data_IF_495093619408
#
_entry.id   IF_495093619408
#
_cell.length_a   1.000
_cell.length_b   1.000
_cell.length_c   1.000
_cell.angle_alpha   90.00
_cell.angle_beta   90.00
_cell.angle_gamma   90.00
#
_symmetry.space_group_name_H-M   'P 1'
#
loop_
_entity.id
_entity.type
_entity.pdbx_description
1 polymer ?
#
# COMPACT_ATOMS: atom_id res chain seq x y z
N UNK A 1 -13.07 -30.30 -19.39
CA UNK A 1 -13.36 -29.13 -18.39
C UNK A 1 -12.43 -29.57 -17.38
N UNK A 2 -12.77 -30.74 -16.86
CA UNK A 2 -11.81 -31.05 -15.38
C UNK A 2 -10.16 -30.59 -15.65
N UNK A 3 -9.56 -31.28 -16.85
CA UNK A 3 -8.34 -31.59 -16.77
C UNK A 3 -7.66 -29.97 -16.90
N UNK A 4 -8.21 -29.39 -18.17
CA UNK A 4 -8.35 -27.59 -17.85
C UNK A 4 -8.41 -27.13 -16.74
N UNK A 5 -9.16 -27.04 -16.32
CA UNK A 5 -9.32 -26.46 -15.05
C UNK A 5 -8.14 -27.34 -13.89
N UNK A 6 -8.07 -28.08 -13.48
CA UNK A 6 -6.85 -28.36 -13.08
C UNK A 6 -5.26 -28.03 -13.45
N UNK A 7 -5.12 -28.36 -14.72
CA UNK A 7 -4.01 -27.68 -14.91
C UNK A 7 -3.48 -26.22 -14.87
N UNK A 8 -5.10 -25.31 -14.81
CA UNK A 8 -5.21 -24.14 -14.42
C UNK A 8 -4.73 -23.92 -12.79
N UNK A 9 -5.24 -24.38 -12.05
CA UNK A 9 -5.04 -24.77 -10.85
C UNK A 9 -3.63 -24.66 -10.05
N UNK A 10 -2.84 -25.64 -10.99
CA UNK A 10 -1.38 -26.35 -10.72
C UNK A 10 -0.52 -25.53 -11.40
N UNK A 11 -0.63 -24.84 -12.26
CA UNK A 11 -0.11 -23.49 -12.76
C UNK A 11 -0.37 -21.99 -11.58
N UNK A 12 -1.47 -22.07 -11.25
CA UNK A 12 -1.50 -20.78 -9.71
C UNK A 12 -1.11 -21.23 -8.70
N UNK A 13 -0.77 -22.84 -8.04
CA UNK A 13 -0.17 -23.02 -7.03
C UNK A 13 1.52 -22.50 -7.39
N UNK A 14 1.82 -23.28 -8.61
CA UNK A 14 3.29 -22.76 -8.75
C UNK A 14 3.66 -21.01 -8.65
N UNK A 15 3.03 -20.66 -9.32
CA UNK A 15 2.69 -18.99 -9.35
C UNK A 15 2.56 -18.40 -8.26
N UNK A 16 1.96 -18.51 -7.17
CA UNK A 16 1.54 -18.40 -5.91
C UNK A 16 2.89 -18.60 -5.17
N UNK A 17 3.23 -19.55 -5.37
CA UNK A 17 4.59 -19.94 -4.28
C UNK A 17 6.10 -19.24 -4.86
N UNK A 18 6.36 -19.01 -5.58
CA UNK A 18 7.41 -18.10 -6.50
C UNK A 18 6.98 -17.02 -6.15
N UNK A 19 5.93 -16.13 -6.32
CA UNK A 19 5.31 -14.95 -5.90
C UNK A 19 5.72 -14.42 -4.31
N UNK A 20 5.00 -15.60 -3.36
CA UNK A 20 5.38 -15.23 -1.95
C UNK A 20 6.87 -15.27 -1.53
N UNK A 21 7.60 -16.53 -2.29
CA UNK A 21 9.39 -16.36 -1.88
C UNK A 21 9.86 -15.13 -2.41
N UNK A 22 8.93 -14.54 -3.71
CA UNK A 22 10.29 -13.07 -3.77
C UNK A 22 9.23 -11.77 -3.01
N UNK A 23 8.39 -11.92 -3.17
CA UNK A 23 8.15 -11.58 -1.84
C UNK A 23 8.10 -11.08 -0.42
N UNK A 24 8.84 -12.42 0.19
CA UNK A 24 9.68 -12.60 1.37
C UNK A 24 10.95 -11.72 1.07
N UNK A 25 11.45 -12.14 0.03
CA UNK A 25 13.27 -11.92 -0.29
C UNK A 25 13.04 -10.09 -0.48
N UNK A 26 12.19 -9.71 -1.00
CA UNK A 26 11.85 -7.91 -0.88
C UNK A 26 11.75 -7.44 0.27
N UNK A 27 10.82 -8.41 1.24
CA UNK A 27 10.87 -7.32 2.68
C UNK A 27 12.69 -7.72 2.88
N UNK A 28 12.61 -8.91 2.90
CA UNK A 28 14.42 -9.04 3.31
C UNK A 28 15.66 -8.37 3.01
N UNK A 29 14.92 -8.03 2.27
CA UNK A 29 15.99 -6.61 1.19
C UNK A 29 15.92 -5.17 1.37
N UNK A 30 14.34 -4.92 2.26
CA UNK A 30 14.28 -3.81 2.82
C UNK A 30 14.88 -3.71 4.07
N UNK A 31 14.47 -4.73 4.87
CA UNK A 31 15.19 -4.76 6.58
C UNK A 31 16.58 -4.60 6.12
N UNK A 32 17.23 -5.12 5.11
CA UNK A 32 19.22 -5.10 4.86
C UNK A 32 19.55 -3.64 4.84
N UNK A 33 18.62 -2.80 3.75
CA UNK A 33 18.53 -1.89 3.47
C UNK A 33 18.89 -0.78 4.47
N UNK A 34 17.44 -0.89 5.27
CA UNK A 34 16.96 0.26 6.48
C UNK A 34 18.18 -0.26 7.54
N UNK A 35 19.04 -1.47 7.80
CA UNK A 35 19.86 -1.51 9.03
C UNK A 35 21.06 -0.76 8.48
N UNK A 36 21.28 -1.21 7.39
CA UNK A 36 22.46 -0.57 6.46
C UNK A 36 22.61 1.24 6.73
N UNK A 37 21.40 1.61 6.50
CA UNK A 37 21.10 3.57 6.72
C UNK A 37 21.53 3.86 8.31
N UNK A 38 21.06 3.07 9.22
CA UNK A 38 20.85 3.04 10.57
C UNK A 38 22.86 3.04 10.80
N UNK A 39 23.47 2.23 10.62
CA UNK A 39 24.77 1.92 10.68
C UNK A 39 25.70 3.28 9.72
N UNK A 40 25.08 3.64 8.57
CA UNK A 40 25.82 4.69 7.83
C UNK A 40 25.37 5.57 9.48
N UNK A 41 24.05 6.15 9.32
CA UNK A 41 23.97 7.44 10.70
C UNK A 41 24.65 7.23 11.69
N UNK A 42 24.71 6.08 12.51
CA UNK A 42 25.52 5.85 13.60
C UNK A 42 27.26 5.99 13.42
N UNK A 43 27.66 6.03 12.20
CA UNK A 43 28.95 6.21 11.95
C UNK A 43 29.56 4.74 12.23
N UNK A 44 29.26 3.67 12.10
CA UNK A 44 29.57 2.80 12.43
C UNK A 44 30.36 1.86 11.39
N UNK A 45 30.09 2.16 9.93
CA UNK A 45 30.49 1.78 8.83
C UNK A 45 30.90 2.61 7.91
N UNK A 46 32.41 2.26 7.56
CA UNK A 46 33.36 3.32 6.68
C UNK A 46 32.11 3.77 5.47
N UNK A 47 32.37 4.57 4.97
CA UNK A 47 31.39 5.56 3.72
C UNK A 47 32.08 4.56 2.48
N UNK A 48 32.93 4.04 1.87
CA UNK A 48 33.49 2.64 1.40
C UNK A 48 32.47 1.53 1.10
N UNK A 49 32.73 0.27 2.65
CA UNK A 49 31.52 -0.12 2.50
C UNK A 49 30.32 -0.33 2.63
N UNK A 50 30.19 1.05 3.51
CA UNK A 50 28.31 0.98 3.17
C UNK A 50 28.07 1.69 1.61
N UNK A 51 29.18 2.32 0.73
CA UNK A 51 28.78 2.46 -0.55
C UNK A 51 28.47 0.90 -1.36
N UNK A 52 29.30 -0.08 -1.08
CA UNK A 52 29.64 -1.15 -1.43
C UNK A 52 28.66 -2.05 -1.31
N UNK A 53 28.25 -2.27 -0.30
CA UNK A 53 26.87 -3.17 0.72
C UNK A 53 26.03 -2.57 -0.24
N UNK A 54 25.57 -1.14 -0.10
CA UNK A 54 24.54 -0.81 -0.93
C UNK A 54 24.12 -0.94 -2.40
N UNK A 55 25.26 -1.39 -3.44
CA UNK A 55 25.42 -1.31 -4.57
C UNK A 55 25.06 -2.72 -4.76
N UNK A 56 25.49 -4.07 -3.82
CA UNK A 56 24.95 -5.18 -3.87
C UNK A 56 23.96 -5.54 -3.78
N UNK A 57 22.68 -4.76 -2.43
CA UNK A 57 21.68 -4.79 -2.10
C UNK A 57 20.84 -3.95 -2.82
N UNK A 58 21.08 -2.74 -3.60
CA UNK A 58 20.07 -2.52 -4.54
C UNK A 58 20.30 -3.59 -5.78
N UNK A 59 21.33 -3.76 -6.13
CA UNK A 59 21.38 -4.80 -7.24
C UNK A 59 20.66 -6.26 -7.52
N UNK A 60 20.75 -6.78 -5.97
CA UNK A 60 19.75 -7.57 -5.54
C UNK A 60 18.47 -7.56 -5.39
N UNK A 61 18.23 -6.57 -4.58
CA UNK A 61 16.59 -5.89 -5.13
C UNK A 61 15.75 -5.51 -6.47
N UNK A 62 16.99 -4.63 -7.00
CA UNK A 62 16.56 -4.78 -8.62
C UNK A 62 15.96 -6.08 -9.56
N UNK A 63 16.82 -7.27 -9.24
CA UNK A 63 16.69 -8.50 -9.82
C UNK A 63 15.72 -9.05 -8.90
N UNK A 64 14.93 -9.27 -7.91
CA UNK A 64 13.93 -9.62 -7.22
C UNK A 64 12.67 -8.75 -7.69
N UNK A 65 13.11 -7.69 -7.91
CA UNK A 65 12.14 -6.59 -8.36
C UNK A 65 11.26 -6.96 -10.01
N UNK A 66 12.20 -7.00 -10.78
CA UNK A 66 11.85 -7.57 -12.35
C UNK A 66 11.05 -8.60 -12.00
N UNK A 67 11.18 -9.86 -11.25
CA UNK A 67 10.63 -11.06 -11.01
C UNK A 67 9.43 -10.76 -10.44
N UNK A 68 9.27 -10.01 -9.54
CA UNK A 68 7.99 -9.38 -8.74
C UNK A 68 6.96 -9.11 -9.73
N UNK A 69 7.59 -8.31 -10.50
CA UNK A 69 6.15 -7.67 -11.68
C UNK A 69 6.63 -8.85 -12.50
N UNK A 70 7.39 -9.59 -13.48
CA UNK A 70 6.55 -10.74 -14.00
C UNK A 70 5.76 -11.52 -13.33
N UNK A 71 5.66 -11.99 -11.87
CA UNK A 71 5.08 -12.99 -11.93
C UNK A 71 3.42 -12.54 -10.88
N UNK A 72 3.87 -10.81 -10.65
CA UNK A 72 1.98 -10.56 -10.60
C UNK A 72 1.61 -10.18 -11.29
N UNK A 73 1.91 -9.97 -12.90
CA UNK A 73 1.46 -9.88 -13.88
C UNK A 73 0.92 -11.18 -14.33
N UNK A 74 1.37 -12.61 -14.03
CA UNK A 74 0.73 -14.07 -14.22
C UNK A 74 0.25 -13.93 -13.51
N UNK A 75 0.33 -13.78 -11.81
CA UNK A 75 -1.20 -13.80 -10.79
C UNK A 75 -2.30 -13.07 -11.53
N UNK A 76 -2.21 -11.72 -11.84
CA UNK A 76 -3.41 -11.35 -12.28
C UNK A 76 -3.90 -12.03 -13.58
N UNK A 77 -3.34 -12.40 -14.76
CA UNK A 77 -3.67 -13.22 -15.68
C UNK A 77 -4.31 -14.63 -15.56
N UNK A 78 -3.95 -14.62 -14.33
CA UNK A 78 -4.12 -16.22 -13.79
C UNK A 78 -5.30 -15.73 -13.32
N UNK A 79 -5.53 -15.33 -12.00
CA UNK A 79 -6.90 -14.54 -11.74
C UNK A 79 -7.90 -14.27 -12.75
N UNK A 80 -7.95 -13.51 -13.76
CA UNK A 80 -8.94 -13.63 -14.33
C UNK A 80 -9.50 -14.66 -15.59
N UNK A 81 -8.44 -15.42 -15.60
CA UNK A 81 -9.14 -17.25 -15.83
C UNK A 81 -9.62 -18.15 -15.52
N UNK A 82 -9.34 -18.08 -13.55
CA UNK A 82 -10.20 -18.56 -12.64
C UNK A 82 -11.22 -18.02 -12.76
N UNK A 83 -11.73 -16.51 -12.66
CA UNK A 83 -12.85 -15.91 -12.96
C UNK A 83 -13.63 -16.44 -14.08
N UNK A 84 -13.24 -16.70 -15.39
CA UNK A 84 -13.95 -16.89 -16.56
C UNK A 84 -14.39 -18.30 -16.27
N UNK A 85 -13.30 -19.35 -15.33
CA UNK A 85 -13.86 -20.70 -15.60
C UNK A 85 -14.97 -20.44 -14.27
N UNK A 86 -15.02 -20.06 -13.29
CA UNK A 86 -15.95 -20.00 -12.10
C UNK A 86 -17.17 -19.60 -12.75
N UNK A 87 -17.05 -18.13 -13.80
CA UNK A 87 -18.42 -18.37 -14.37
C UNK A 87 -19.07 -18.74 -15.06
N UNK A 88 -17.87 -20.07 -16.03
CA UNK A 88 -18.85 -20.80 -16.90
C UNK A 88 -19.40 -21.76 -15.80
N UNK A 89 -18.67 -22.54 -14.76
CA UNK A 89 -19.00 -23.74 -13.90
C UNK A 89 -20.54 -23.36 -13.36
N UNK A 90 -20.87 -21.98 -13.10
CA UNK A 90 -21.89 -21.01 -12.50
C UNK A 90 -22.82 -21.74 -13.48
N UNK A 91 -22.49 -20.83 -14.52
CA UNK A 91 -23.83 -21.30 -15.67
C UNK A 91 -24.17 -22.57 -16.44
N UNK A 92 -23.14 -23.59 -16.01
CA UNK A 92 -23.33 -24.92 -16.50
C UNK A 92 -24.46 -25.70 -15.38
N UNK A 93 -24.39 -24.96 -14.23
CA UNK A 93 -24.88 -26.20 -12.69
C UNK A 93 -25.86 -25.19 -12.65
N UNK A 94 -26.56 -24.11 -13.51
CA UNK A 94 -27.85 -23.79 -13.68
C UNK A 94 -28.68 -22.89 -12.53
N UNK A 95 -27.22 -22.17 -11.54
CA UNK A 95 -27.82 -21.27 -11.10
C UNK A 95 -28.06 -22.17 -9.57
N UNK A 96 -28.11 -23.36 -9.43
CA UNK A 96 -28.00 -23.97 -7.91
C UNK A 96 -26.81 -23.56 -6.78
N UNK A 97 -26.31 -22.86 -5.77
CA UNK A 97 -25.41 -22.66 -4.92
C UNK A 97 -25.16 -24.45 -4.59
N UNK A 98 -23.59 -24.53 -4.65
CA UNK A 98 -23.70 -25.68 -3.59
C UNK A 98 -23.15 -27.06 -4.75
N UNK A 99 -22.44 -27.97 -5.28
CA UNK A 99 -22.02 -29.11 -5.45
C UNK A 99 -20.67 -29.15 -6.63
N UNK A 100 -19.76 -28.32 -6.75
CA UNK A 100 -18.57 -29.04 -7.44
C UNK A 100 -17.61 -28.67 -6.45
N UNK A 101 -16.52 -29.53 -6.46
CA UNK A 101 -15.44 -28.86 -5.54
C UNK A 101 -14.28 -28.65 -6.42
N UNK A 102 -14.52 -28.72 -7.97
CA UNK A 102 -13.88 -27.48 -8.82
C UNK A 102 -14.29 -26.64 -8.73
N UNK A 103 -15.52 -25.82 -8.28
CA UNK A 103 -16.00 -24.58 -8.39
C UNK A 103 -15.58 -23.46 -6.86
N UNK A 104 -15.80 -24.71 -6.05
CA UNK A 104 -14.94 -23.98 -4.57
C UNK A 104 -13.55 -23.57 -4.54
N UNK A 105 -12.70 -25.21 -5.32
CA UNK A 105 -11.28 -24.83 -5.43
C UNK A 105 -10.63 -24.19 -6.28
N UNK A 106 -11.54 -22.89 -7.35
CA UNK A 106 -11.08 -22.10 -8.53
C UNK A 106 -11.40 -20.69 -7.31
N UNK A 107 -12.36 -20.79 -6.69
CA UNK A 107 -12.92 -19.76 -5.70
C UNK A 107 -11.69 -19.70 -4.65
N UNK A 108 -11.17 -20.66 -4.00
CA UNK A 108 -9.99 -20.68 -2.98
C UNK A 108 -9.20 -20.15 -3.60
N UNK A 109 -8.34 -20.02 -5.29
CA UNK A 109 -7.47 -20.27 -5.77
C UNK A 109 -7.66 -18.88 -6.46
N UNK A 110 -9.07 -17.97 -6.54
CA UNK A 110 -9.00 -16.64 -6.79
C UNK A 110 -8.69 -15.68 -5.23
N UNK A 111 -9.11 -16.10 -4.36
CA UNK A 111 -9.04 -16.06 -2.57
C UNK A 111 -7.65 -16.12 -2.78
N UNK A 112 -6.63 -16.46 -2.99
CA UNK A 112 -5.78 -16.66 -2.68
C UNK A 112 -3.86 -15.95 -3.06
N UNK A 113 -4.72 -15.78 -4.66
CA UNK A 113 -4.25 -14.46 -5.49
C UNK A 113 -4.30 -13.17 -5.17
N UNK A 114 -5.67 -13.06 -4.27
CA UNK A 114 -5.63 -11.32 -3.98
C UNK A 114 -5.03 -11.28 -2.72
N UNK A 115 -5.15 -11.97 -1.96
CA UNK A 115 -4.29 -12.07 -0.45
C UNK A 115 -2.63 -12.00 -0.88
N UNK A 116 -2.14 -12.83 -2.12
CA UNK A 116 -0.72 -12.79 -2.59
C UNK A 116 -0.39 -11.41 -2.85
N UNK A 117 -1.71 -10.89 -4.00
CA UNK A 117 -1.09 -9.41 -4.58
C UNK A 117 -1.45 -8.59 -3.07
N UNK A 118 -2.07 -8.45 -2.45
CA UNK A 118 -1.60 -7.86 -1.22
C UNK A 118 -0.71 -8.09 -0.33
N UNK A 119 -0.12 -8.57 -0.17
CA UNK A 119 0.75 -9.49 1.01
C UNK A 119 1.54 -8.55 1.27
N UNK A 120 2.32 -7.34 -0.19
CA UNK A 120 2.98 -6.04 0.50
C UNK A 120 2.35 -4.78 1.10
N UNK A 121 2.70 -4.60 2.40
CA UNK A 121 1.79 -3.29 2.66
C UNK A 121 2.86 -1.81 1.80
N UNK A 122 1.81 -1.08 2.42
CA UNK A 122 2.20 0.30 1.58
C UNK A 122 3.23 1.02 1.67
N UNK A 123 3.82 1.01 2.62
CA UNK A 123 4.97 1.76 3.40
C UNK A 123 5.94 0.18 2.44
N UNK A 124 6.35 -0.77 2.60
CA UNK A 124 7.06 -1.71 1.90
C UNK A 124 6.76 -1.06 0.51
N UNK A 125 5.41 -1.14 -0.30
CA UNK A 125 5.44 -1.14 -1.96
C UNK A 125 5.96 0.24 -1.83
N UNK A 126 5.40 1.23 -1.25
CA UNK A 126 6.36 2.81 -1.50
C UNK A 126 7.47 2.58 -1.40
N UNK A 127 8.66 2.32 -0.68
CA UNK A 127 9.79 1.75 -0.50
C UNK A 127 10.33 1.37 -1.43
N UNK A 128 10.22 0.14 -2.03
CA UNK A 128 10.68 0.01 -3.02
C UNK A 128 10.33 0.38 -4.18
N UNK A 129 9.06 0.55 -4.50
CA UNK A 129 9.04 1.62 -6.03
C UNK A 129 10.16 2.46 -5.60
N UNK A 130 10.12 3.44 -4.69
CA UNK A 130 11.32 4.40 -4.89
C UNK A 130 12.66 3.63 -5.29
N UNK A 131 12.86 2.75 -4.82
CA UNK A 131 14.36 2.41 -5.21
C UNK A 131 14.21 1.88 -6.42
N UNK A 132 13.62 1.34 -6.82
CA UNK A 132 13.33 1.06 -8.75
C UNK A 132 13.01 2.28 -10.08
N UNK A 133 12.70 3.28 -9.17
CA UNK A 133 12.32 4.83 -9.66
C UNK A 133 13.91 5.32 -9.54
N UNK A 134 14.59 4.77 -8.62
CA UNK A 134 16.34 5.70 -8.78
C UNK A 134 16.72 4.98 -9.49
N UNK A 135 16.44 3.27 -10.02
CA UNK A 135 17.44 2.69 -10.66
C UNK A 135 17.20 3.20 -12.20
N UNK A 136 15.74 3.25 -12.45
CA UNK A 136 15.20 3.57 -13.66
C UNK A 136 15.91 5.15 -14.19
N UNK A 137 16.07 6.17 -13.25
CA UNK A 137 16.31 7.50 -13.42
C UNK A 137 17.86 7.21 -13.73
N UNK A 138 18.40 6.53 -13.12
CA UNK A 138 20.03 5.84 -13.46
C UNK A 138 20.51 5.12 -14.40
N UNK A 139 19.60 4.08 -15.34
CA UNK A 139 20.03 3.01 -15.70
C UNK A 139 20.20 3.63 -17.54
N UNK A 140 21.12 3.16 -17.89
CA UNK A 140 22.15 3.31 -19.02
C UNK A 140 21.89 1.23 -19.71
N UNK A 141 20.70 1.40 -19.85
CA UNK A 141 20.14 0.21 -20.72
C UNK A 141 19.72 0.25 -21.62
N UNK A 142 19.58 -0.12 -22.48
CA UNK A 142 18.75 0.06 -24.10
C UNK A 142 17.52 0.27 -23.96
N UNK A 143 17.14 1.55 -25.01
CA UNK A 143 15.63 1.81 -24.92
C UNK A 143 14.77 1.01 -24.74
N UNK A 144 15.22 -0.27 -25.68
CA UNK A 144 13.46 -0.85 -25.79
C UNK A 144 13.59 -1.91 -24.26
N UNK A 145 14.54 -2.18 -23.59
CA UNK A 145 14.37 -2.61 -22.32
C UNK A 145 13.93 -1.42 -21.32
N UNK A 146 14.35 -0.59 -21.37
CA UNK A 146 14.38 0.71 -20.65
C UNK A 146 11.98 0.77 -20.42
N UNK A 147 11.99 0.86 -21.84
CA UNK A 147 10.59 0.58 -21.95
C UNK A 147 9.76 0.00 -21.53
N UNK A 148 10.10 -1.20 -21.42
CA UNK A 148 9.53 -2.22 -21.15
C UNK A 148 9.29 -2.43 -19.64
N UNK A 149 10.50 -1.61 -18.82
CA UNK A 149 10.76 -2.13 -17.07
C UNK A 149 9.56 -0.75 -17.33
N UNK A 150 9.60 0.80 -17.38
CA UNK A 150 8.86 1.67 -17.27
C UNK A 150 7.38 0.88 -17.16
N UNK A 151 6.77 0.25 -18.35
CA UNK A 151 5.77 -0.27 -18.31
C UNK A 151 5.06 -1.27 -17.72
N UNK A 152 6.12 -2.18 -17.27
CA UNK A 152 6.19 -2.91 -15.46
C UNK A 152 5.54 -2.16 -14.39
N UNK A 153 6.90 -1.20 -14.38
CA UNK A 153 6.75 -0.10 -12.87
C UNK A 153 5.55 0.54 -13.25
N UNK A 154 5.32 1.17 -14.07
CA UNK A 154 4.07 2.15 -14.46
C UNK A 154 2.45 1.33 -13.64
N UNK A 155 2.51 0.13 -14.18
CA UNK A 155 1.83 -0.77 -13.59
C UNK A 155 1.26 -1.24 -11.92
N UNK A 156 2.77 -1.16 -11.75
CA UNK A 156 2.79 -1.34 -10.03
C UNK A 156 2.71 0.33 -9.24
N UNK A 157 2.91 1.59 -9.98
CA UNK A 157 1.96 2.53 -9.43
C UNK A 157 0.84 2.58 -9.50
N UNK A 158 0.35 2.30 -11.05
CA UNK A 158 -1.17 2.35 -10.85
C UNK A 158 -1.64 1.65 -10.18
N UNK A 159 -1.51 0.68 -9.13
CA UNK A 159 -1.93 -0.64 -8.07
C UNK A 159 -1.42 -0.08 -6.79
N UNK A 160 -0.39 1.13 -6.77
CA UNK A 160 -0.17 1.81 -5.35
C UNK A 160 -1.39 2.80 -5.46
N UNK A 161 -1.40 3.73 -6.48
CA UNK A 161 -2.60 4.79 -6.49
C UNK A 161 -3.82 3.94 -6.09
N UNK A 162 -4.49 2.93 -6.52
CA UNK A 162 -5.67 2.08 -6.64
C UNK A 162 -5.74 1.52 -5.12
N UNK A 163 -4.76 1.55 -4.46
CA UNK A 163 -4.83 0.81 -3.14
C UNK A 163 -4.98 2.04 -1.98
N UNK A 164 -4.06 2.97 -2.50
CA UNK A 164 -4.07 4.24 -1.76
C UNK A 164 -5.56 5.25 -1.57
N UNK A 165 -5.91 5.44 -3.16
CA UNK A 165 -7.27 5.68 -3.20
C UNK A 165 -8.53 5.28 -1.96
N UNK A 166 -8.31 4.19 -1.88
CA UNK A 166 -9.12 3.51 -0.91
C UNK A 166 -8.98 3.89 0.44
N UNK A 167 -7.23 3.60 0.92
CA UNK A 167 -7.01 4.04 1.96
C UNK A 167 -7.61 5.14 2.64
N UNK A 168 -7.36 6.26 1.83
CA UNK A 168 -7.36 7.87 1.55
C UNK A 168 -8.90 8.00 1.34
N UNK A 169 -10.03 7.39 1.25
CA UNK A 169 -11.28 7.60 1.60
C UNK A 169 -11.62 7.28 3.08
N UNK A 170 -10.76 6.10 3.61
CA UNK A 170 -11.37 5.93 4.80
C UNK A 170 -10.77 6.82 5.92
N UNK A 171 -9.56 6.97 5.40
CA UNK A 171 -8.86 8.14 6.21
C UNK A 171 -10.09 9.47 6.55
N UNK A 172 -10.28 10.09 5.21
CA UNK A 172 -11.04 11.00 5.05
C UNK A 172 -12.54 10.81 5.95
N UNK A 173 -12.65 9.81 6.12
CA UNK A 173 -14.09 10.02 6.62
C UNK A 173 -13.72 9.76 8.25
N UNK A 174 -12.31 9.17 8.68
CA UNK A 174 -12.00 9.67 10.32
C UNK A 174 -12.33 10.75 10.69
N UNK A 175 -11.36 11.74 9.99
CA UNK A 175 -10.84 12.93 9.39
C UNK A 175 -12.26 13.52 9.95
N UNK A 176 -13.17 13.41 9.27
CA UNK A 176 -14.62 14.15 9.37
C UNK A 176 -15.31 13.60 10.47
N UNK A 177 -15.12 12.69 10.69
CA UNK A 177 -15.81 12.04 11.95
C UNK A 177 -15.52 12.98 13.47
N UNK A 178 -14.06 12.98 13.47
CA UNK A 178 -13.38 13.93 14.72
C UNK A 178 -13.58 15.08 14.30
N UNK A 179 -13.47 15.56 13.19
CA UNK A 179 -13.87 17.08 13.32
C UNK A 179 -15.61 17.41 13.58
N UNK A 180 -16.29 16.70 13.53
CA UNK A 180 -17.64 16.49 14.01
C UNK A 180 -17.65 16.46 15.63
N UNK A 181 -16.80 15.47 16.13
CA UNK A 181 -16.53 15.62 17.36
C UNK A 181 -15.80 16.78 17.94
N UNK A 182 -14.84 17.37 17.14
CA UNK A 182 -14.38 18.37 17.58
C UNK A 182 -15.08 19.34 18.07
N UNK A 183 -15.85 19.74 16.80
CA UNK A 183 -17.22 20.83 16.42
C UNK A 183 -18.06 20.74 17.86
N UNK A 184 -18.86 19.64 18.43
CA UNK A 184 -19.43 19.56 19.38
C UNK A 184 -18.69 19.60 20.72
N UNK A 185 -17.51 19.90 21.01
CA UNK A 185 -16.87 20.10 22.12
C UNK A 185 -16.57 21.35 21.93
N UNK A 186 -16.67 22.11 20.74
CA UNK A 186 -16.15 23.72 20.97
C UNK A 186 -17.93 24.49 20.97
N UNK A 187 -18.87 23.75 21.07
CA UNK A 187 -20.16 24.57 21.11
C UNK A 187 -19.93 24.09 22.69
N UNK A 188 -20.02 22.82 23.38
CA UNK A 188 -19.96 22.42 24.71
C UNK A 188 -19.08 23.53 25.61
N UNK A 189 -18.12 23.97 24.90
CA UNK A 189 -17.19 25.04 25.66
C UNK A 189 -17.79 26.07 25.59
N UNK A 190 -18.71 26.54 24.34
CA UNK A 190 -19.41 27.73 24.78
C UNK A 190 -20.48 27.91 25.35
N UNK A 191 -21.26 26.65 25.46
CA UNK A 191 -22.30 26.40 26.22
C UNK A 191 -21.94 26.51 28.12
N UNK A 192 -21.15 26.08 28.13
CA UNK A 192 -19.99 26.22 29.63
C UNK A 192 -19.57 27.51 29.91
N UNK A 193 -18.92 28.04 28.76
CA UNK A 193 -19.39 29.80 29.46
C UNK A 193 -19.95 30.52 29.29
N UNK A 194 -21.34 30.19 28.97
CA UNK A 194 -22.77 30.98 28.89
C UNK A 194 -23.52 30.81 30.42
N UNK A 195 -23.25 28.83 30.59
CA UNK A 195 -23.36 28.82 32.17
C UNK A 195 -23.09 29.28 33.22
N UNK A 196 -21.44 29.56 33.05
CA UNK A 196 -20.97 30.27 34.16
C UNK A 196 -21.57 31.85 34.01
N UNK A 197 -21.69 32.41 33.06
CA UNK A 197 -21.84 33.93 33.06
C UNK A 197 -22.75 34.27 33.90
N UNK A 198 -24.25 33.04 33.43
CA UNK A 198 -25.67 33.13 34.23
C UNK A 198 -25.77 33.19 35.71
N UNK A 199 -24.33 32.54 35.86
CA UNK A 199 -23.59 31.58 37.59
C UNK A 199 -24.42 30.63 38.11
N UNK A 200 -24.63 29.44 37.33
CA UNK A 200 -24.65 28.21 37.35
C UNK A 200 -23.94 27.78 37.97
N UNK A 201 -22.31 28.20 37.59
CA UNK A 201 -21.66 27.57 37.94
C UNK A 201 -20.39 28.33 38.71
N UNK A 202 -19.90 28.53 39.82
CA UNK A 202 -18.61 28.76 40.28
C UNK A 202 -17.06 28.68 39.49
N UNK A 203 -16.27 29.82 39.75
CA UNK A 203 -15.03 30.00 39.36
C UNK A 203 -14.62 28.27 39.25
N UNK A 204 -14.16 27.78 40.19
CA UNK A 204 -13.95 26.43 40.32
C UNK A 204 -13.98 25.32 39.21
N UNK A 205 -15.69 25.31 39.49
CA UNK A 205 -16.20 23.99 38.59
C UNK A 205 -16.36 24.56 37.31
N UNK A 206 -16.37 25.65 37.32
CA UNK A 206 -15.89 26.20 35.50
C UNK A 206 -14.70 25.77 35.19
N UNK A 207 -13.57 25.89 35.29
CA UNK A 207 -12.38 25.84 35.29
C UNK A 207 -11.94 24.57 34.85
N UNK A 208 -12.43 23.99 36.07
CA UNK A 208 -11.92 22.34 35.78
C UNK A 208 -12.68 21.48 34.80
N UNK A 209 -14.04 21.95 34.35
CA UNK A 209 -14.74 20.95 33.25
C UNK A 209 -13.99 21.72 31.67
N UNK A 210 -13.53 22.71 32.33
CA UNK A 210 -13.22 23.81 30.71
C UNK A 210 -11.88 22.77 30.32
N UNK A 211 -10.72 23.17 31.64
CA UNK A 211 -9.65 21.74 30.87
C UNK A 211 -9.75 20.96 30.39
N UNK A 212 -10.62 19.90 31.12
CA UNK A 212 -11.12 18.41 30.64
C UNK A 212 -11.42 19.02 29.40
N UNK A 213 -12.68 19.48 28.64
CA UNK A 213 -13.12 19.79 27.20
C UNK A 213 -12.30 20.20 26.83
N UNK A 214 -10.76 20.93 26.73
CA UNK A 214 -9.67 21.54 26.21
C UNK A 214 -8.94 20.34 25.76
N UNK A 215 -8.72 19.54 26.91
CA UNK A 215 -7.62 18.58 26.62
C UNK A 215 -7.85 18.19 25.81
N UNK A 216 -9.16 17.33 25.61
CA UNK A 216 -10.48 16.94 24.73
C UNK A 216 -9.75 16.94 23.04
N UNK A 217 -10.38 18.42 23.40
CA UNK A 217 -10.14 19.06 21.88
C UNK A 217 -8.78 19.28 21.36
N UNK A 218 -7.78 19.44 22.19
CA UNK A 218 -6.48 19.15 21.63
C UNK A 218 -6.17 18.14 21.40
N UNK A 219 -6.51 17.15 21.91
CA UNK A 219 -6.57 15.39 21.34
C UNK A 219 -6.93 15.33 19.97
N UNK A 220 -7.48 15.57 19.72
CA UNK A 220 -8.28 15.69 18.48
C UNK A 220 -8.12 15.97 17.69
N UNK A 221 -7.44 17.33 17.72
CA UNK A 221 -6.77 18.51 16.69
C UNK A 221 -5.19 17.90 16.50
N UNK A 222 -4.53 17.41 17.30
CA UNK A 222 -3.52 16.71 17.19
C UNK A 222 -3.59 15.57 16.08
N UNK A 223 -5.01 14.31 16.17
CA UNK A 223 -5.04 13.01 15.39
C UNK A 223 -5.02 13.63 14.34
N UNK A 224 -6.21 14.39 14.29
CA UNK A 224 -6.49 15.28 12.90
C UNK A 224 -5.09 15.56 12.16
N UNK A 225 -4.38 16.38 12.99
CA UNK A 225 -3.20 16.95 11.92
C UNK A 225 -2.24 15.08 11.81
N UNK A 226 -1.93 14.78 12.57
CA UNK A 226 -1.71 13.36 12.13
C UNK A 226 -1.83 12.47 11.24
N UNK A 227 -3.19 12.43 11.16
CA UNK A 227 -3.88 11.93 9.71
C UNK A 227 -3.70 12.43 8.92
N UNK A 228 -3.47 13.98 8.39
CA UNK A 228 -3.49 14.66 7.36
C UNK A 228 -2.31 14.69 6.95
N UNK A 229 -0.81 14.37 7.86
CA UNK A 229 0.06 14.74 7.38
C UNK A 229 0.36 13.38 6.73
N UNK A 230 0.04 12.16 7.08
CA UNK A 230 0.05 10.83 6.85
C UNK A 230 -0.37 10.63 5.21
N UNK A 231 -1.45 11.24 5.04
CA UNK A 231 -1.81 11.53 3.81
C UNK A 231 -0.77 12.28 2.67
N UNK A 232 -0.58 13.54 3.41
CA UNK A 232 0.28 14.42 2.43
C UNK A 232 1.88 13.61 1.94
N UNK A 233 2.17 12.74 3.08
CA UNK A 233 3.43 12.22 3.07
C UNK A 233 3.18 11.23 1.66
N UNK A 234 2.35 10.10 1.51
CA UNK A 234 2.05 9.34 0.91
C UNK A 234 1.33 9.95 -0.45
N UNK A 235 0.81 10.89 -0.65
CA UNK A 235 0.13 11.65 -2.05
C UNK A 235 2.17 12.41 -2.45
N UNK A 236 2.46 12.75 -1.56
CA UNK A 236 3.82 13.35 -2.40
C UNK A 236 4.84 12.14 -2.91
N UNK A 237 4.73 11.39 -2.35
CA UNK A 237 5.86 9.92 -2.66
C UNK A 237 4.70 9.54 -4.14
N UNK A 238 4.11 9.22 -3.76
CA UNK A 238 3.35 8.73 -5.25
C UNK A 238 3.27 9.58 -6.39
N UNK A 239 2.98 11.23 -6.02
CA UNK A 239 3.64 11.95 -7.33
C UNK A 239 5.03 11.67 -7.86
N UNK A 240 6.08 11.80 -6.64
CA UNK A 240 7.54 11.35 -7.06
C UNK A 240 7.72 10.58 -7.82
N UNK A 241 7.00 9.45 -7.51
CA UNK A 241 7.25 7.96 -7.99
C UNK A 241 6.24 7.97 -9.79
N UNK A 242 5.10 9.25 -9.78
CA UNK A 242 4.56 8.64 -11.12
C UNK A 242 5.54 9.52 -12.02
N UNK A 243 6.50 10.76 -11.70
CA UNK A 243 7.12 11.57 -12.46
C UNK A 243 8.19 10.71 -13.43
N UNK A 244 8.22 9.38 -13.00
CA UNK A 244 9.44 8.69 -13.59
C UNK A 244 9.54 8.22 -14.53
N UNK A 245 8.00 7.81 -14.76
CA UNK A 245 7.24 6.78 -16.05
C UNK A 245 6.50 8.13 -17.35
N UNK A 246 6.25 9.42 -16.83
CA UNK A 246 5.49 10.49 -17.73
C UNK A 246 6.55 11.37 -18.63
N UNK A 247 7.81 11.22 -18.08
CA UNK A 247 8.98 12.39 -18.94
C UNK A 247 9.10 11.47 -19.72
N UNK A 248 9.20 10.94 -20.57
CA UNK A 248 9.03 10.44 -22.06
C UNK A 248 7.65 10.66 -23.08
N UNK A 249 6.43 10.90 -22.48
CA UNK A 249 5.43 10.82 -23.26
C UNK A 249 5.52 12.85 -24.10
N UNK A 250 6.72 13.10 -24.00
CA UNK A 250 6.16 15.01 -24.71
C UNK A 250 7.23 14.46 -25.91
N UNK A 251 8.40 13.54 -26.08
CA UNK A 251 9.08 13.28 -27.23
C UNK A 251 8.95 11.72 -28.30
N UNK A 252 7.95 12.38 -29.04
CA UNK A 252 7.70 11.03 -29.90
C UNK A 252 6.41 11.25 -30.81
#
# INVERSE_FOLDING_TARGET
MERNVSDLLDRVSTVLRQFREVSDSLREMRIKLEKLNQLILSGEVSSQTADSLRREYVSQLIEQLNRYFELRAALEDLRLRCIVELERAKVEMGGTPGSSGLASRVEESIFMIDDALESLDMDSRLFIASQYAQYLRNSKADRDVLKERKAMYRRFIDSIIESWLMEKADLESEIAELEKNANSIREKLKELWVRFMVGEYDRSEYDSRRVGLEEELSSLDRRISELRDKMESVDNKIVELTSVVEVEEVEG
#
